data_IF_934269412241
#
_entry.id   IF_934269412241
#
_cell.length_a   1.000
_cell.length_b   1.000
_cell.length_c   1.000
_cell.angle_alpha   90.00
_cell.angle_beta   90.00
_cell.angle_gamma   90.00
#
_symmetry.space_group_name_H-M   'P 1'
#
loop_
_entity.id
_entity.type
_entity.pdbx_description
1 polymer ?
#
# COMPACT_ATOMS: atom_id res chain seq x y z
N UNK A 1 -0.81 2.49 -7.69
CA UNK A 1 0.70 2.88 -6.83
C UNK A 1 1.15 2.13 -6.20
N UNK A 2 2.99 2.54 -6.58
CA UNK A 2 4.36 1.44 -6.02
C UNK A 2 4.16 1.43 -4.52
N UNK A 3 4.14 0.79 -3.82
CA UNK A 3 4.84 0.82 -2.76
C UNK A 3 6.15 -0.48 -2.09
N UNK A 4 6.83 -0.11 -1.48
CA UNK A 4 7.98 -0.81 -1.14
C UNK A 4 7.99 -1.52 0.04
N UNK A 5 7.90 -3.13 -0.45
CA UNK A 5 8.14 -3.59 1.02
C UNK A 5 9.06 -4.06 1.94
N UNK A 6 8.71 -4.48 3.20
CA UNK A 6 10.03 -4.66 4.27
C UNK A 6 10.99 -6.16 3.12
N UNK A 7 10.08 -6.49 2.60
CA UNK A 7 11.56 -7.75 1.64
C UNK A 7 12.26 -6.78 0.97
N UNK A 8 11.87 -5.38 0.33
CA UNK A 8 12.81 -4.57 -0.54
C UNK A 8 12.62 -4.98 -1.92
N UNK A 9 10.96 -5.42 -2.21
CA UNK A 9 10.40 -5.81 -3.64
C UNK A 9 9.50 -4.21 -3.49
N UNK A 10 9.29 -3.87 -4.78
CA UNK A 10 8.03 -3.23 -5.32
C UNK A 10 6.66 -3.81 -5.19
N UNK A 11 5.98 -3.11 -4.90
CA UNK A 11 4.66 -3.85 -5.09
C UNK A 11 3.44 -2.56 -5.78
N UNK A 12 2.41 -2.99 -6.77
CA UNK A 12 1.74 -2.65 -7.80
C UNK A 12 0.66 -2.70 -7.14
N UNK A 13 -0.11 -1.34 -6.20
CA UNK A 13 -1.77 -1.29 -5.62
C UNK A 13 -2.36 -0.89 -6.31
N UNK A 14 -3.19 -1.49 -7.21
CA UNK A 14 -4.09 -0.83 -8.05
C UNK A 14 -5.43 0.23 -7.68
N UNK A 15 -5.67 0.82 -8.39
CA UNK A 15 -6.39 2.34 -7.69
C UNK A 15 -7.98 1.39 -7.59
N UNK A 16 -8.61 1.68 -6.17
CA UNK A 16 -9.57 1.11 -5.61
C UNK A 16 -9.02 -0.29 -4.51
N UNK A 17 -8.32 -0.66 -4.93
CA UNK A 17 -7.68 -1.58 -4.14
C UNK A 17 -8.30 -1.79 -2.43
N UNK A 18 -9.26 -2.98 -1.92
CA UNK A 18 -9.80 -2.79 -0.84
C UNK A 18 -8.26 -3.46 -0.06
N UNK A 19 -7.50 -2.75 1.07
CA UNK A 19 -6.17 -3.29 1.62
C UNK A 19 -7.18 -3.31 3.41
N UNK A 20 -8.15 -3.52 3.07
CA UNK A 20 -8.51 -3.70 4.77
C UNK A 20 -8.05 -5.02 5.21
N UNK A 21 -7.24 -4.80 6.47
CA UNK A 21 -6.77 -6.17 7.06
C UNK A 21 -5.61 -6.46 6.67
N UNK A 22 -5.00 -6.16 5.51
CA UNK A 22 -3.74 -5.97 5.26
C UNK A 22 -2.39 -5.67 6.31
N UNK A 23 -1.64 -6.52 6.75
CA UNK A 23 -0.42 -5.92 7.19
C UNK A 23 0.61 -4.65 6.66
N UNK A 24 0.31 -3.86 6.92
CA UNK A 24 1.21 -2.88 6.35
C UNK A 24 2.49 -2.18 7.08
N UNK A 25 2.50 -3.13 8.57
CA UNK A 25 3.74 -2.58 9.07
C UNK A 25 4.65 -2.56 8.38
N UNK A 26 5.24 -1.25 8.54
CA UNK A 26 6.89 -1.62 7.93
C UNK A 26 6.94 -1.01 6.07
N UNK A 27 5.76 -1.25 5.64
CA UNK A 27 5.59 -1.14 4.30
C UNK A 27 6.28 1.11 4.02
N UNK A 28 7.13 1.07 2.99
CA UNK A 28 7.26 2.24 3.15
C UNK A 28 6.25 3.28 2.10
N UNK A 29 5.25 4.13 2.09
CA UNK A 29 4.37 4.81 1.78
C UNK A 29 4.73 6.21 1.67
N UNK A 30 5.78 6.88 1.61
CA UNK A 30 6.40 8.09 2.09
C UNK A 30 5.77 8.85 0.26
N UNK A 31 6.05 7.91 -0.72
CA UNK A 31 5.97 8.73 -2.16
C UNK A 31 4.34 7.73 -2.53
N UNK A 32 3.86 6.97 -1.74
CA UNK A 32 2.57 6.36 -2.28
C UNK A 32 1.56 7.53 -2.47
N UNK A 33 0.95 7.66 -3.86
CA UNK A 33 -0.09 7.88 -4.14
C UNK A 33 -1.57 7.43 -3.79
N UNK A 34 -1.83 7.56 -2.34
CA UNK A 34 -3.14 6.73 -1.54
C UNK A 34 -4.53 6.89 -1.68
N UNK A 35 -4.72 7.86 -3.14
CA UNK A 35 -5.68 8.59 -3.27
C UNK A 35 -7.06 7.12 -4.30
N UNK A 36 -8.27 7.10 -3.58
CA UNK A 36 -8.71 6.20 -3.99
C UNK A 36 -8.51 4.34 -3.63
N UNK A 37 -7.64 4.21 -2.30
CA UNK A 37 -7.67 3.55 -1.77
C UNK A 37 -8.40 3.07 -0.48
N UNK A 38 -8.94 1.93 -0.08
CA UNK A 38 -9.76 1.34 1.16
C UNK A 38 -9.33 1.25 2.10
N UNK A 39 -8.24 2.12 2.88
CA UNK A 39 -7.78 2.02 4.12
C UNK A 39 -9.09 1.93 5.38
N UNK A 40 -8.88 1.02 6.06
CA UNK A 40 -9.53 1.01 7.50
C UNK A 40 -8.85 0.43 8.51
N UNK A 41 -9.22 0.96 9.80
CA UNK A 41 -8.78 1.46 11.06
C UNK A 41 -8.90 -0.23 11.24
#
# INVERSE_FOLDING_TARGET
MKVTGTDGKEYTIEPGANLTGDNLSGADLSYADLRGTILKS
#
